data_IF_237711504228
#
_entry.id   IF_237711504228
#
_cell.length_a   1.000
_cell.length_b   1.000
_cell.length_c   1.000
_cell.angle_alpha   90.00
_cell.angle_beta   90.00
_cell.angle_gamma   90.00
#
_symmetry.space_group_name_H-M   'P 1'
#
loop_
_entity.id
_entity.type
_entity.pdbx_description
1 polymer ?
#
# COMPACT_ATOMS: atom_id res chain seq x y z
N UNK A 1 15.93 4.09 -12.69
CA UNK A 1 15.02 5.78 -11.98
C UNK A 1 14.46 5.81 -13.75
N UNK A 2 14.93 5.53 -14.62
CA UNK A 2 14.61 6.30 -16.48
C UNK A 2 12.71 5.61 -16.41
N UNK A 3 13.12 4.51 -15.76
CA UNK A 3 11.17 3.80 -16.13
C UNK A 3 10.37 4.74 -15.16
N UNK A 4 11.09 4.86 -13.70
CA UNK A 4 9.45 5.66 -13.44
C UNK A 4 9.36 6.75 -13.30
N UNK A 5 9.87 8.07 -14.49
CA UNK A 5 9.84 9.29 -14.74
C UNK A 5 9.50 9.11 -16.10
N UNK A 6 9.90 8.26 -16.93
CA UNK A 6 9.38 8.23 -18.61
C UNK A 6 8.38 6.96 -19.09
N UNK A 7 8.15 6.38 -18.24
CA UNK A 7 7.16 4.99 -18.62
C UNK A 7 6.06 5.26 -17.53
N UNK A 8 6.19 4.83 -16.06
CA UNK A 8 5.21 4.24 -15.19
C UNK A 8 4.62 5.86 -14.73
N UNK A 9 4.98 6.79 -14.16
CA UNK A 9 4.59 7.82 -13.60
C UNK A 9 3.55 8.48 -15.08
N UNK A 10 4.12 9.25 -16.35
CA UNK A 10 3.10 9.43 -17.35
C UNK A 10 2.10 8.30 -17.68
N UNK A 11 2.12 7.18 -17.54
CA UNK A 11 0.98 6.60 -17.34
C UNK A 11 -0.22 6.08 -16.80
N UNK A 12 0.41 6.30 -15.22
CA UNK A 12 -0.26 6.31 -14.23
C UNK A 12 -1.44 7.50 -14.29
N UNK A 13 -0.57 8.97 -14.35
CA UNK A 13 -0.99 10.22 -14.28
C UNK A 13 -2.37 10.15 -15.20
N UNK A 14 -1.80 9.62 -16.82
CA UNK A 14 -2.47 9.79 -18.12
C UNK A 14 -4.02 8.75 -17.87
N UNK A 15 -4.21 7.89 -16.39
CA UNK A 15 -5.30 7.08 -16.32
C UNK A 15 -6.12 7.80 -14.89
N UNK A 16 -5.91 9.01 -14.65
CA UNK A 16 -6.69 9.58 -13.84
C UNK A 16 -8.08 10.37 -13.75
N UNK A 17 -8.85 9.54 -13.39
CA UNK A 17 -10.24 10.34 -13.64
C UNK A 17 -10.53 9.85 -15.78
N UNK A 18 -10.00 9.11 -15.62
CA UNK A 18 -10.69 7.90 -17.04
C UNK A 18 -11.24 6.55 -16.22
N UNK A 19 -12.45 7.00 -16.35
CA UNK A 19 -13.14 5.61 -16.08
C UNK A 19 -14.13 5.63 -17.53
N UNK A 20 -14.46 3.95 -17.80
CA UNK A 20 -15.35 3.99 -19.26
C UNK A 20 -17.15 4.60 -18.53
N UNK A 21 -17.74 5.34 -19.20
CA UNK A 21 -18.87 5.50 -18.63
C UNK A 21 -20.24 4.53 -18.19
N UNK A 22 -19.87 3.14 -18.33
CA UNK A 22 -20.64 2.28 -18.01
C UNK A 22 -19.94 1.40 -16.66
N UNK A 23 -19.10 2.23 -16.14
CA UNK A 23 -18.50 1.17 -15.21
C UNK A 23 -19.25 1.10 -13.59
N UNK A 24 -18.93 -0.42 -13.35
CA UNK A 24 -19.30 -0.61 -11.82
C UNK A 24 -18.30 -1.48 -11.40
N UNK A 25 -18.11 -1.05 -10.36
CA UNK A 25 -17.20 -1.46 -9.04
C UNK A 25 -16.86 -2.13 -8.04
N UNK A 26 -16.77 -3.40 -7.14
CA UNK A 26 -16.56 -3.85 -5.81
C UNK A 26 -14.96 -3.53 -5.99
N UNK A 27 -14.68 -3.31 -4.59
CA UNK A 27 -13.37 -3.47 -4.09
C UNK A 27 -13.61 -4.12 -2.56
N UNK A 28 -12.70 -4.32 -1.98
CA UNK A 28 -12.64 -5.25 -0.54
C UNK A 28 -12.44 -4.23 0.72
N UNK A 29 -13.21 -4.56 1.78
CA UNK A 29 -12.95 -3.34 2.46
C UNK A 29 -12.93 -4.49 4.08
N UNK A 30 -12.30 -5.03 3.99
CA UNK A 30 -12.58 -6.28 5.00
C UNK A 30 -11.48 -5.52 6.58
N UNK A 31 -11.78 -5.58 7.63
CA UNK A 31 -11.07 -5.94 8.74
C UNK A 31 -10.45 -6.98 9.52
N UNK A 32 -11.12 -8.05 8.32
CA UNK A 32 -10.05 -8.66 8.78
C UNK A 32 -8.98 -9.40 7.37
N UNK A 33 -9.28 -8.80 6.68
CA UNK A 33 -7.89 -8.68 5.79
C UNK A 33 -7.67 -7.55 5.33
N UNK A 34 -6.49 -6.70 6.14
CA UNK A 34 -5.89 -5.52 6.64
C UNK A 34 -5.10 -5.38 5.47
N UNK A 35 -4.76 -4.04 4.56
CA UNK A 35 -4.03 -4.19 3.55
C UNK A 35 -3.02 -2.82 4.41
N UNK A 36 -2.05 -2.58 3.72
CA UNK A 36 -0.79 -1.68 3.75
C UNK A 36 -1.42 -0.54 3.19
N UNK A 37 -2.22 0.28 3.59
CA UNK A 37 -2.11 1.72 3.07
C UNK A 37 -0.79 2.71 3.34
N UNK A 38 -0.89 2.71 4.39
CA UNK A 38 0.77 2.91 5.28
C UNK A 38 1.63 2.27 5.67
N UNK A 39 2.69 2.43 4.85
CA UNK A 39 4.39 1.51 5.32
C UNK A 39 4.42 2.52 6.58
N UNK A 40 5.04 2.13 7.75
CA UNK A 40 5.40 2.47 9.03
C UNK A 40 6.43 1.86 8.98
N UNK A 41 7.98 1.92 9.69
CA UNK A 41 9.07 1.13 10.33
C UNK A 41 9.05 2.17 11.31
N UNK A 42 9.13 0.98 12.85
CA UNK A 42 9.00 1.82 13.64
C UNK A 42 10.36 1.16 14.24
N UNK A 43 10.98 2.10 15.22
CA UNK A 43 12.05 2.13 16.17
C UNK A 43 11.94 1.13 17.07
N UNK A 44 12.78 -0.36 16.92
CA UNK A 44 12.57 -0.99 18.05
C UNK A 44 14.33 -1.63 18.94
N UNK A 45 14.92 -0.62 18.74
CA UNK A 45 16.39 -0.20 19.02
C UNK A 45 16.79 -0.69 20.76
N UNK A 46 17.50 -1.95 20.25
CA UNK A 46 18.09 -2.23 21.51
C UNK A 46 19.33 -1.49 22.20
N UNK A 47 19.49 -0.43 23.08
CA UNK A 47 20.62 -0.09 23.94
C UNK A 47 22.00 0.01 22.71
N UNK A 48 21.55 0.88 21.75
CA UNK A 48 22.94 0.57 21.03
C UNK A 48 23.51 2.08 20.75
N UNK A 49 22.93 3.28 21.43
CA UNK A 49 22.96 4.61 21.28
C UNK A 49 22.44 5.15 22.89
N UNK A 50 22.43 6.82 22.91
CA UNK A 50 22.82 7.14 24.10
C UNK A 50 21.43 7.86 23.57
N UNK A 51 19.95 7.25 24.20
CA UNK A 51 18.51 7.92 24.10
C UNK A 51 18.11 9.12 24.51
N UNK A 52 19.00 9.52 25.30
CA UNK A 52 18.53 11.22 25.76
C UNK A 52 19.33 12.34 25.17
N UNK A 53 20.28 11.28 23.91
CA UNK A 53 20.74 12.31 22.66
C UNK A 53 19.89 12.53 21.67
N UNK A 54 19.38 13.22 20.91
CA UNK A 54 19.03 13.74 19.84
C UNK A 54 19.53 13.32 18.84
N UNK A 55 19.20 12.10 18.17
CA UNK A 55 19.69 11.45 17.17
C UNK A 55 18.66 11.74 16.13
N UNK A 56 17.26 11.96 15.98
CA UNK A 56 16.48 12.54 14.68
C UNK A 56 17.41 13.07 14.10
N UNK A 57 16.77 12.72 12.58
CA UNK A 57 17.14 13.26 11.33
C UNK A 57 18.49 12.62 11.24
N UNK A 58 19.70 12.11 11.68
CA UNK A 58 20.65 11.65 11.24
C UNK A 58 21.02 10.12 10.46
N UNK A 59 19.67 9.22 10.79
CA UNK A 59 19.27 8.17 9.89
C UNK A 59 18.68 8.35 8.64
N UNK A 60 18.37 9.77 8.28
CA UNK A 60 17.13 9.70 7.13
C UNK A 60 18.12 10.21 5.80
N UNK A 61 19.35 9.72 5.54
CA UNK A 61 19.72 10.42 4.45
C UNK A 61 20.86 8.87 4.49
N UNK A 62 21.28 8.22 5.36
CA UNK A 62 21.94 7.33 5.84
C UNK A 62 21.64 5.78 4.95
N UNK A 63 22.52 4.97 4.22
CA UNK A 63 22.69 3.45 3.63
C UNK A 63 22.23 2.74 4.72
N UNK A 64 20.86 1.90 4.24
CA UNK A 64 20.65 1.03 5.05
C UNK A 64 21.48 -0.27 5.09
N UNK A 65 21.92 -0.78 6.32
CA UNK A 65 23.06 -1.45 6.53
C UNK A 65 22.33 -2.63 7.09
N UNK A 66 22.43 -4.03 5.71
CA UNK A 66 22.12 -5.38 5.58
C UNK A 66 22.96 -6.62 5.31
N UNK A 67 24.09 -6.23 6.65
CA UNK A 67 25.19 -7.68 6.16
C UNK A 67 24.71 -9.19 6.58
N UNK A 68 23.29 -9.58 6.64
CA UNK A 68 22.50 -11.02 6.90
C UNK A 68 21.66 -11.42 5.61
N UNK A 69 21.36 -10.63 4.14
CA UNK A 69 20.58 -11.06 3.57
C UNK A 69 18.84 -11.00 3.91
N UNK A 70 18.80 -9.75 4.56
CA UNK A 70 18.00 -9.29 4.86
C UNK A 70 16.71 -8.37 4.27
N UNK A 71 16.81 -8.47 2.83
CA UNK A 71 16.49 -7.67 1.85
C UNK A 71 14.71 -7.50 2.17
N UNK A 72 14.43 -9.05 1.73
CA UNK A 72 13.04 -9.77 2.33
C UNK A 72 12.32 -9.41 3.80
N UNK A 73 12.99 -9.20 4.45
CA UNK A 73 12.81 -9.48 5.96
C UNK A 73 12.12 -7.90 6.47
N UNK A 74 11.43 -7.89 7.76
CA UNK A 74 10.49 -6.49 8.11
C UNK A 74 11.56 -6.20 9.02
N UNK A 75 12.78 -5.84 8.88
CA UNK A 75 14.06 -5.00 9.98
C UNK A 75 14.78 -4.53 9.33
N UNK A 76 15.07 -3.59 9.60
CA UNK A 76 16.36 -2.63 8.53
C UNK A 76 17.00 -1.83 9.74
N UNK A 77 18.46 -1.91 9.68
CA UNK A 77 19.18 -0.83 10.37
C UNK A 77 20.27 -0.26 9.42
N UNK A 78 20.07 1.02 10.32
CA UNK A 78 20.90 2.43 9.76
C UNK A 78 21.80 2.57 10.81
N UNK A 79 23.21 2.60 10.47
CA UNK A 79 24.20 3.28 11.36
C UNK A 79 24.67 4.25 11.05
N UNK A 80 25.06 5.15 12.09
CA UNK A 80 25.41 6.35 11.67
C UNK A 80 26.18 6.65 12.64
N UNK A 81 27.56 8.13 12.29
CA UNK A 81 28.53 8.76 13.25
C UNK A 81 28.08 9.45 14.31
N UNK A 82 28.57 9.04 15.57
CA UNK A 82 27.75 9.95 16.69
C UNK A 82 29.51 11.13 16.72
N UNK A 83 30.65 10.74 16.12
CA UNK A 83 31.72 11.44 16.96
C UNK A 83 32.89 11.34 15.65
N UNK A 84 34.36 11.80 16.19
CA UNK A 84 34.88 12.06 15.10
C UNK A 84 35.89 10.82 14.64
N UNK A 85 35.90 9.83 15.67
CA UNK A 85 36.22 8.44 15.52
C UNK A 85 35.39 7.43 14.70
N UNK A 86 36.55 6.50 14.06
CA UNK A 86 35.48 5.52 13.33
C UNK A 86 34.62 4.63 14.32
N UNK A 87 35.53 4.48 15.28
CA UNK A 87 34.83 3.80 16.28
C UNK A 87 32.90 4.26 16.79
N UNK A 88 33.23 5.65 16.82
CA UNK A 88 32.03 6.50 17.17
C UNK A 88 30.49 6.28 16.23
N UNK A 89 30.06 5.25 16.11
CA UNK A 89 29.34 4.46 15.32
C UNK A 89 28.24 4.34 16.29
N UNK A 90 26.95 4.92 15.97
CA UNK A 90 25.48 4.20 16.54
C UNK A 90 24.50 3.64 15.67
N UNK A 91 23.78 2.28 16.40
CA UNK A 91 23.09 2.35 15.14
C UNK A 91 21.69 1.85 15.92
N UNK A 92 20.05 2.43 14.75
CA UNK A 92 19.12 2.60 15.10
C UNK A 92 18.45 1.35 14.12
N UNK A 93 18.12 0.66 14.94
CA UNK A 93 17.19 -0.40 14.60
C UNK A 93 15.80 -0.45 14.16
N UNK A 94 14.95 -0.62 12.79
CA UNK A 94 13.61 -0.31 12.66
C UNK A 94 12.68 -1.85 12.10
N UNK A 95 11.46 -1.95 12.79
CA UNK A 95 11.11 -3.03 12.35
C UNK A 95 9.92 -2.66 11.40
N UNK A 96 9.19 -3.09 10.50
CA UNK A 96 7.86 -2.75 9.57
C UNK A 96 6.28 -3.15 10.61
N UNK A 97 6.00 -1.72 10.62
CA UNK A 97 4.72 -2.23 11.28
C UNK A 97 3.94 -3.17 10.55
N UNK A 98 3.25 -3.90 11.84
CA UNK A 98 1.54 -4.41 10.60
C UNK A 98 0.77 -3.54 10.04
N UNK A 99 -0.04 -3.92 8.90
CA UNK A 99 -0.95 -3.76 8.60
C UNK A 99 -1.85 -2.68 9.39
N UNK A 100 -2.95 -1.76 8.96
CA UNK A 100 -3.84 -1.54 9.85
C UNK A 100 -5.41 -0.78 8.79
N UNK A 101 -5.12 -0.61 7.63
CA UNK A 101 -6.22 -0.18 7.15
C UNK A 101 -7.36 -1.49 6.37
N UNK A 102 -8.25 -1.33 6.38
CA UNK A 102 -9.33 -2.25 6.00
C UNK A 102 -8.95 -2.30 4.42
N UNK A 103 -8.82 -3.77 3.96
CA UNK A 103 -8.70 -4.32 2.91
C UNK A 103 -9.29 -5.29 2.13
N UNK A 104 -8.19 -6.12 1.15
CA UNK A 104 -8.44 -7.36 0.69
C UNK A 104 -7.07 -8.09 0.90
N UNK A 105 -5.89 -7.34 1.94
CA UNK A 105 -4.87 -8.04 2.00
C UNK A 105 -4.17 -7.82 1.14
N UNK A 106 -4.64 -7.16 0.30
CA UNK A 106 -3.32 -6.51 -0.79
C UNK A 106 -3.75 -5.56 -0.98
N UNK A 107 -4.45 -4.76 -1.24
CA UNK A 107 -5.27 -3.44 -1.81
C UNK A 107 -5.70 -2.77 -0.59
N UNK A 108 -5.48 -1.78 -0.49
CA UNK A 108 -6.13 -0.81 0.95
C UNK A 108 -7.67 -0.03 0.50
N UNK A 109 -8.60 -0.25 1.16
CA UNK A 109 -10.07 0.63 1.13
C UNK A 109 -9.55 1.91 0.67
N UNK A 110 -8.82 2.51 1.00
CA UNK A 110 -8.26 3.76 0.69
C UNK A 110 -7.73 3.90 -1.43
N UNK A 111 -7.83 2.52 -1.46
CA UNK A 111 -7.37 2.54 -3.23
C UNK A 111 -8.06 1.90 -3.66
N UNK A 112 -9.22 0.65 -3.17
CA UNK A 112 -10.15 0.43 -3.93
C UNK A 112 -11.48 1.27 -3.84
N UNK A 113 -11.77 2.11 -3.00
CA UNK A 113 -12.81 3.11 -3.22
C UNK A 113 -12.24 4.22 -4.31
N UNK A 114 -12.91 4.23 -5.10
CA UNK A 114 -12.82 4.91 -5.97
C UNK A 114 -13.75 6.58 -6.20
N UNK A 115 -13.73 7.60 -5.27
CA UNK A 115 -14.28 8.83 -4.78
C UNK A 115 -14.90 9.78 -6.03
N UNK A 116 -15.39 8.96 -7.15
CA UNK A 116 -15.84 9.91 -8.24
C UNK A 116 -17.30 8.92 -8.82
N UNK A 117 -18.02 10.48 -9.06
CA UNK A 117 -19.17 10.55 -9.84
C UNK A 117 -19.18 9.63 -11.42
N UNK A 118 -17.99 9.21 -12.18
CA UNK A 118 -18.21 8.64 -12.91
C UNK A 118 -18.37 6.89 -13.12
N UNK A 119 -18.56 6.46 -11.94
CA UNK A 119 -18.76 4.86 -11.80
C UNK A 119 -20.32 4.97 -11.78
N UNK A 120 -21.10 4.19 -12.32
CA UNK A 120 -22.54 3.68 -12.26
C UNK A 120 -23.11 3.55 -10.92
N UNK A 121 -21.86 2.55 -10.72
CA UNK A 121 -22.13 2.08 -9.25
C UNK A 121 -21.17 1.37 -8.84
N UNK A 122 -20.65 1.25 -7.54
CA UNK A 122 -20.28 0.68 -6.50
C UNK A 122 -19.84 -0.03 -4.95
N UNK A 123 -19.33 -1.14 -4.91
CA UNK A 123 -19.64 -2.03 -3.70
C UNK A 123 -18.65 -1.91 -2.98
N UNK A 124 -18.37 -1.82 -1.69
CA UNK A 124 -17.48 -2.46 -0.50
C UNK A 124 -18.11 -4.14 -0.33
N UNK A 125 -16.69 -4.61 -0.45
CA UNK A 125 -17.03 -6.55 0.17
C UNK A 125 -16.14 -7.02 1.18
N UNK A 126 -16.45 -7.02 1.93
CA UNK A 126 -15.94 -8.01 2.72
C UNK A 126 -15.02 -9.34 2.32
N UNK A 127 -13.71 -9.00 1.91
CA UNK A 127 -13.11 -10.68 1.01
C UNK A 127 -11.76 -10.27 1.00
N UNK A 128 -11.03 -11.05 0.92
CA UNK A 128 -9.77 -11.03 0.52
C UNK A 128 -9.31 -11.03 -0.95
N UNK A 129 -7.96 -10.78 -1.60
CA UNK A 129 -7.90 -10.42 -2.82
C UNK A 129 -7.71 -11.28 -3.45
N UNK A 130 -7.44 -12.71 -3.56
CA UNK A 130 -7.46 -13.95 -4.45
C UNK A 130 -8.31 -14.62 -4.12
N UNK A 131 -9.41 -14.55 -3.44
CA UNK A 131 -10.90 -15.06 -3.28
C UNK A 131 -12.03 -14.30 -3.95
N UNK A 132 -11.30 -13.02 -3.86
CA UNK A 132 -12.78 -11.63 -4.82
C UNK A 132 -14.01 -12.07 -5.05
N UNK A 133 -13.69 -13.06 -5.76
CA UNK A 133 -15.17 -13.35 -6.70
C UNK A 133 -15.29 -15.63 -5.83
N UNK A 134 -15.04 -15.62 -4.84
CA UNK A 134 -15.65 -16.75 -3.78
C UNK A 134 -16.87 -16.07 -3.12
N UNK A 135 -16.65 -14.58 -3.12
CA UNK A 135 -18.02 -14.00 -2.11
C UNK A 135 -19.10 -14.20 -3.29
N UNK A 136 -20.09 -14.32 -2.56
CA UNK A 136 -21.43 -14.22 -2.96
C UNK A 136 -21.83 -12.82 -3.21
N UNK A 137 -21.87 -11.91 -2.25
CA UNK A 137 -22.31 -10.18 -2.66
C UNK A 137 -21.01 -9.70 -4.09
N UNK A 138 -19.90 -10.14 -4.07
CA UNK A 138 -18.93 -9.90 -5.52
C UNK A 138 -19.69 -10.34 -6.64
N UNK A 139 -20.17 -11.28 -6.95
CA UNK A 139 -20.54 -12.47 -7.89
C UNK A 139 -22.22 -11.35 -7.54
N UNK A 140 -22.78 -11.76 -7.11
CA UNK A 140 -24.35 -10.82 -7.53
C UNK A 140 -24.05 -9.79 -8.40
N UNK A 141 -23.28 -8.85 -7.39
CA UNK A 141 -22.96 -7.50 -7.60
C UNK A 141 -22.59 -7.37 -9.21
N UNK A 142 -21.45 -8.09 -9.49
CA UNK A 142 -20.74 -8.45 -11.12
C UNK A 142 -22.29 -9.13 -11.86
N UNK A 143 -22.90 -9.74 -11.92
CA UNK A 143 -23.89 -10.33 -12.73
C UNK A 143 -25.20 -9.03 -12.43
N UNK A 144 -25.43 -8.50 -11.68
CA UNK A 144 -26.05 -7.06 -11.62
C UNK A 144 -25.88 -6.48 -12.47
N UNK A 145 -24.84 -5.94 -12.59
CA UNK A 145 -23.43 -5.00 -13.21
C UNK A 145 -23.72 -5.39 -15.21
N UNK A 146 -23.51 -6.60 -15.15
CA UNK A 146 -23.81 -7.17 -16.78
C UNK A 146 -25.42 -6.87 -16.72
N UNK A 147 -26.26 -6.93 -16.41
CA UNK A 147 -27.56 -7.07 -16.55
C UNK A 147 -27.55 -5.76 -16.94
N UNK A 148 -27.33 -4.58 -15.73
CA UNK A 148 -27.42 -3.19 -15.99
C UNK A 148 -26.76 -2.51 -17.60
N UNK A 149 -25.32 -3.06 -17.68
CA UNK A 149 -25.33 -2.60 -19.17
C UNK A 149 -26.09 -3.56 -20.25
N UNK A 150 -26.29 -4.76 -20.15
CA UNK A 150 -26.90 -5.00 -21.51
C UNK A 150 -28.23 -4.67 -21.67
N UNK A 151 -29.02 -3.77 -20.64
CA UNK A 151 -30.30 -3.15 -20.01
C UNK A 151 -30.51 -1.31 -21.04
N UNK A 152 -28.80 -1.13 -20.95
CA UNK A 152 -28.59 0.08 -21.59
C UNK A 152 -28.12 0.11 -22.94
N UNK A 153 -28.07 -0.98 -23.90
CA UNK A 153 -28.45 -1.46 -25.42
C UNK A 153 -29.68 -1.01 -25.53
N UNK A 154 -29.62 -0.51 -26.63
CA UNK A 154 -31.16 -0.67 -27.73
C UNK A 154 -30.76 -1.33 -28.91
N UNK A 155 -31.83 -1.33 -28.89
CA UNK A 155 -32.46 -2.82 -29.76
C UNK A 155 -32.98 -1.68 -31.09
N UNK A 156 -32.38 -2.32 -31.83
CA UNK A 156 -32.65 -1.37 -33.01
C UNK A 156 -33.82 -2.87 -34.19
#
# INVERSE_FOLDING_TARGET
MKSMNNTVKPFIEKLSGKYHPNTYAFYGASEKHLSYGVISWREVSKDYYNKTEDYSGMTFDRPIYDPYNLETGTTRMVQFSVGPSFQDIAAKTFKLAPPKEKGDGTVPEQAGHIPTRELRSQLAVDTDHEGAYDEDKARLFTLRSIVKMVQAVKIE
#
